data_IF_268725401021
#
_entry.id   IF_268725401021
#
_cell.length_a   1.000
_cell.length_b   1.000
_cell.length_c   1.000
_cell.angle_alpha   90.00
_cell.angle_beta   90.00
_cell.angle_gamma   90.00
#
_symmetry.space_group_name_H-M   'P 1'
#
loop_
_entity.id
_entity.type
_entity.pdbx_description
1 polymer ?
#
# COMPACT_ATOMS: atom_id res chain seq x y z
N UNK A 1 7.62 3.11 20.85
CA UNK A 1 6.47 3.55 20.11
C UNK A 1 5.24 2.64 20.16
N UNK A 2 4.20 3.11 20.96
CA UNK A 2 3.02 2.20 20.84
C UNK A 2 2.49 1.72 19.52
N UNK A 3 2.06 0.42 19.17
CA UNK A 3 1.51 -0.05 18.37
C UNK A 3 0.69 -0.97 18.55
N UNK A 4 -0.58 -0.61 18.02
CA UNK A 4 -1.69 -1.15 17.70
C UNK A 4 -1.99 -2.31 16.91
N UNK A 5 -1.72 -3.62 17.32
CA UNK A 5 -2.13 -4.76 16.59
C UNK A 5 -3.87 -4.62 16.16
N UNK A 6 -4.20 -5.40 15.28
CA UNK A 6 -5.05 -5.80 14.57
C UNK A 6 -6.63 -5.58 16.16
N UNK A 7 -6.08 -6.57 17.14
CA UNK A 7 -7.17 -7.24 18.02
C UNK A 7 -6.85 -6.99 19.31
N UNK A 8 -5.90 -6.09 19.93
CA UNK A 8 -5.67 -5.35 21.05
C UNK A 8 -5.39 -3.93 21.70
N UNK A 9 -5.42 -3.67 23.07
CA UNK A 9 -4.72 -2.83 23.63
C UNK A 9 -3.37 -2.25 23.49
N UNK A 10 -3.09 -0.83 22.84
CA UNK A 10 -1.72 -0.91 22.25
C UNK A 10 -0.21 -1.11 23.30
N UNK A 11 0.39 -1.74 22.20
CA UNK A 11 1.23 -2.09 22.60
C UNK A 11 3.00 -1.67 22.92
N UNK A 12 3.48 -1.13 23.41
CA UNK A 12 4.33 -0.20 23.85
C UNK A 12 6.13 -1.43 22.94
N UNK A 13 6.14 -0.75 21.85
CA UNK A 13 7.69 -1.31 21.48
C UNK A 13 8.65 -0.89 21.85
N UNK A 14 9.14 -1.01 23.11
CA UNK A 14 11.00 -0.49 23.28
C UNK A 14 12.00 -0.56 22.02
N UNK A 15 12.19 0.50 21.80
CA UNK A 15 12.99 1.02 20.19
C UNK A 15 14.35 1.53 21.05
N UNK A 16 15.46 0.66 20.89
CA UNK A 16 16.57 1.16 21.56
C UNK A 16 17.40 2.25 20.40
N UNK A 17 18.03 3.59 21.25
CA UNK A 17 18.53 4.19 20.13
C UNK A 17 19.62 3.81 19.36
N UNK A 18 20.66 2.85 19.28
CA UNK A 18 21.36 1.78 18.70
C UNK A 18 20.71 1.48 17.76
N UNK A 19 19.22 0.40 17.90
CA UNK A 19 19.22 -0.02 16.85
C UNK A 19 18.11 1.10 15.88
N UNK A 20 18.10 2.21 16.16
CA UNK A 20 17.52 3.25 15.42
C UNK A 20 18.54 3.89 14.31
N UNK A 21 19.73 4.12 15.13
CA UNK A 21 20.75 4.50 14.27
C UNK A 21 21.41 3.46 13.39
N UNK A 22 21.67 2.43 13.82
CA UNK A 22 21.52 1.50 12.68
C UNK A 22 21.05 1.27 11.54
N UNK A 23 19.83 1.25 12.18
CA UNK A 23 18.44 0.85 10.64
C UNK A 23 18.74 2.02 10.28
N UNK A 24 18.97 3.33 10.47
CA UNK A 24 19.01 4.76 9.32
C UNK A 24 20.35 4.59 8.57
N UNK A 25 21.30 3.86 9.16
CA UNK A 25 22.28 3.84 8.40
C UNK A 25 22.57 2.86 7.56
N UNK A 26 21.86 1.83 7.70
CA UNK A 26 21.70 0.29 6.75
C UNK A 26 21.12 0.43 5.86
N UNK A 27 19.91 1.53 6.09
CA UNK A 27 18.30 2.36 5.00
C UNK A 27 19.55 2.88 3.92
N UNK A 28 20.34 3.68 4.75
CA UNK A 28 20.99 4.73 3.55
C UNK A 28 22.22 4.32 2.52
N UNK A 29 22.95 3.03 3.07
CA UNK A 29 23.66 2.13 2.23
C UNK A 29 22.80 1.16 1.56
N UNK A 30 21.51 1.63 1.72
CA UNK A 30 20.86 0.65 -0.04
C UNK A 30 20.29 1.81 -0.84
N UNK A 31 19.54 2.43 0.01
CA UNK A 31 18.97 3.48 -1.11
C UNK A 31 19.80 4.95 -0.83
N UNK A 32 20.83 5.53 -0.74
CA UNK A 32 21.71 6.60 -1.07
C UNK A 32 20.95 7.98 -0.62
N UNK A 33 21.13 8.85 0.54
CA UNK A 33 20.50 9.98 0.75
C UNK A 33 21.56 10.92 1.02
N UNK A 34 20.98 12.21 0.55
CA UNK A 34 22.52 13.32 0.39
C UNK A 34 22.20 14.45 1.28
N UNK A 35 22.88 15.53 1.89
CA UNK A 35 22.24 16.48 2.24
C UNK A 35 21.37 17.32 1.25
N UNK A 36 21.49 17.34 -0.15
CA UNK A 36 20.90 17.92 -1.19
C UNK A 36 19.37 17.52 -1.36
N UNK A 37 19.49 16.32 -0.50
CA UNK A 37 17.83 15.68 -0.73
C UNK A 37 16.90 16.52 0.07
N UNK A 38 15.88 16.41 -0.36
CA UNK A 38 14.52 17.43 0.16
C UNK A 38 13.20 16.16 0.41
N UNK A 39 12.34 16.62 1.42
CA UNK A 39 11.54 14.66 1.65
C UNK A 39 10.40 15.98 2.57
N UNK A 40 9.07 15.52 2.46
CA UNK A 40 7.60 16.13 3.13
C UNK A 40 7.57 15.31 4.22
N UNK A 41 6.85 15.55 5.06
CA UNK A 41 6.95 15.47 6.56
C UNK A 41 5.41 15.13 6.20
N UNK A 42 4.38 14.08 6.61
CA UNK A 42 2.98 14.25 6.96
C UNK A 42 2.87 13.14 7.90
N UNK A 43 2.80 12.59 8.14
CA UNK A 43 2.56 10.92 9.03
C UNK A 43 2.58 11.68 10.68
N UNK A 44 2.07 10.89 11.20
CA UNK A 44 2.39 11.09 12.47
C UNK A 44 3.63 10.36 13.44
N UNK A 45 4.60 11.43 13.64
CA UNK A 45 5.82 10.97 14.69
C UNK A 45 5.23 9.93 15.62
N UNK A 46 3.84 9.58 16.00
CA UNK A 46 3.48 8.40 16.72
C UNK A 46 4.00 6.69 15.82
N UNK A 47 4.50 7.23 14.67
CA UNK A 47 4.76 6.10 13.92
C UNK A 47 6.45 6.19 13.94
N UNK A 48 6.70 4.72 13.95
CA UNK A 48 8.78 4.38 13.57
C UNK A 48 8.61 4.88 11.81
N UNK A 49 8.59 4.90 10.94
CA UNK A 49 8.23 4.83 9.99
C UNK A 49 8.87 6.19 9.66
N UNK A 50 8.21 7.21 10.18
CA UNK A 50 7.74 8.87 10.01
C UNK A 50 9.19 8.91 10.79
N UNK A 51 9.96 8.51 11.83
CA UNK A 51 10.68 8.85 12.90
C UNK A 51 11.96 8.53 12.24
N UNK A 52 11.99 7.52 11.09
CA UNK A 52 13.02 7.11 10.57
C UNK A 52 13.75 8.38 9.39
N UNK A 53 12.48 9.08 8.60
CA UNK A 53 12.52 10.02 7.77
C UNK A 53 12.57 11.19 7.84
N UNK A 54 11.73 11.35 9.41
CA UNK A 54 12.05 12.96 9.35
C UNK A 54 12.56 13.79 10.86
N UNK A 55 13.03 12.84 11.20
CA UNK A 55 13.97 12.88 12.59
C UNK A 55 15.25 12.36 12.31
N UNK A 56 15.54 11.12 12.14
CA UNK A 56 17.16 10.48 12.55
C UNK A 56 17.44 10.41 11.35
N UNK A 57 16.94 10.49 9.76
CA UNK A 57 17.52 10.49 8.94
C UNK A 57 18.22 11.82 8.53
N UNK A 58 17.67 12.83 8.44
CA UNK A 58 18.07 14.15 8.21
C UNK A 58 19.26 14.57 9.35
N UNK A 59 19.25 13.99 10.21
CA UNK A 59 20.38 14.10 11.80
C UNK A 59 21.48 13.41 10.76
N UNK A 60 21.60 12.51 10.14
CA UNK A 60 22.15 11.59 9.88
C UNK A 60 23.11 12.45 8.56
N UNK A 61 21.83 13.02 7.71
CA UNK A 61 22.54 13.38 6.01
C UNK A 61 22.44 14.37 5.68
N UNK A 62 22.15 15.24 6.96
CA UNK A 62 21.51 17.08 6.94
C UNK A 62 20.38 17.53 5.29
N UNK A 63 19.43 16.44 5.27
CA UNK A 63 18.77 16.71 4.00
C UNK A 63 17.47 17.70 4.90
N UNK A 64 16.94 18.22 3.52
CA UNK A 64 15.37 19.52 4.24
C UNK A 64 14.51 18.69 4.16
N UNK A 65 13.64 18.62 5.56
CA UNK A 65 12.86 18.06 5.96
C UNK A 65 11.28 19.36 5.68
N UNK A 66 10.64 18.97 5.13
CA UNK A 66 9.51 20.19 5.06
C UNK A 66 8.01 19.21 5.38
N UNK A 67 7.36 20.01 6.71
CA UNK A 67 6.22 19.64 7.14
C UNK A 67 4.97 20.15 6.61
N UNK A 68 3.87 19.57 5.77
CA UNK A 68 2.62 20.00 5.97
C UNK A 68 1.57 20.66 7.00
N UNK A 69 1.19 21.90 6.07
CA UNK A 69 0.37 22.33 6.88
C UNK A 69 -0.92 21.27 7.53
N UNK A 70 -1.55 20.53 6.58
CA UNK A 70 -2.19 19.47 6.94
C UNK A 70 -2.14 18.27 6.50
N UNK A 71 -3.19 17.09 6.39
CA UNK A 71 -3.25 16.19 5.36
C UNK A 71 -3.89 16.43 4.12
N UNK A 72 -4.67 17.27 4.27
CA UNK A 72 -5.74 18.12 3.32
C UNK A 72 -5.06 18.60 2.33
N UNK A 73 -3.66 19.41 2.29
CA UNK A 73 -2.89 20.27 2.19
C UNK A 73 -1.32 19.58 1.74
N UNK A 74 -1.32 18.31 1.74
CA UNK A 74 -0.55 17.43 1.20
C UNK A 74 -0.37 17.26 -0.46
N UNK A 75 -1.18 17.64 -1.37
CA UNK A 75 -1.21 17.33 -2.85
C UNK A 75 -0.51 18.80 -3.34
N UNK A 76 -0.74 20.12 -2.66
CA UNK A 76 -0.26 21.06 -2.98
C UNK A 76 0.93 21.64 -2.38
N UNK A 77 1.24 20.94 -0.93
CA UNK A 77 2.53 21.10 -0.82
C UNK A 77 3.59 20.10 -1.78
N UNK A 78 3.22 19.08 -2.10
CA UNK A 78 4.16 18.09 -2.71
C UNK A 78 4.22 19.20 -4.31
N UNK A 79 3.34 19.58 -5.15
CA UNK A 79 3.37 20.15 -5.89
C UNK A 79 4.51 21.43 -5.79
N UNK A 80 4.72 21.84 -4.75
CA UNK A 80 5.54 23.15 -4.58
C UNK A 80 6.74 22.68 -4.37
N UNK A 81 7.12 21.90 -2.90
CA UNK A 81 8.15 21.44 -2.79
C UNK A 81 8.77 20.74 -3.32
N UNK A 82 8.29 19.70 -4.86
CA UNK A 82 8.79 18.72 -5.65
C UNK A 82 9.90 18.00 -4.98
N UNK A 83 9.44 16.78 -3.95
CA UNK A 83 10.61 16.25 -3.50
C UNK A 83 11.41 15.77 -4.12
N UNK A 84 12.80 15.07 -4.04
CA UNK A 84 13.81 14.57 -4.08
C UNK A 84 13.72 13.35 -3.29
N UNK A 85 12.83 12.70 -2.26
CA UNK A 85 12.59 11.33 -1.30
C UNK A 85 11.37 12.16 -1.12
N UNK A 86 10.34 10.66 -1.55
CA UNK A 86 9.35 10.46 -0.64
C UNK A 86 8.74 9.58 -0.51
N UNK A 87 8.75 9.27 0.72
CA UNK A 87 8.43 8.15 1.34
C UNK A 87 6.63 8.16 2.08
N UNK A 88 5.95 7.43 1.42
CA UNK A 88 4.31 7.29 1.84
C UNK A 88 3.98 5.82 1.76
N UNK A 89 2.99 5.85 2.28
CA UNK A 89 1.36 4.35 2.12
C UNK A 89 0.78 4.67 1.13
N UNK A 90 0.42 2.89 0.89
CA UNK A 90 -0.54 2.55 0.03
C UNK A 90 -1.63 3.74 -0.56
N UNK A 91 -2.57 3.61 0.59
CA UNK A 91 -3.10 4.83 0.51
C UNK A 91 -3.11 6.23 -0.56
N UNK A 92 -1.76 7.02 0.11
CA UNK A 92 -1.45 7.98 -0.65
C UNK A 92 -1.11 7.67 -1.98
N UNK A 93 -0.66 7.14 -2.29
CA UNK A 93 -0.15 6.80 -3.96
C UNK A 93 -1.21 6.09 -4.66
N UNK A 94 -2.27 5.91 -4.08
CA UNK A 94 -3.65 4.95 -4.90
C UNK A 94 -4.33 6.63 -4.34
N UNK A 95 -4.83 7.35 -3.68
CA UNK A 95 -5.13 8.77 -3.89
C UNK A 95 -5.22 9.49 -4.79
N UNK A 96 -3.34 9.05 -5.51
CA UNK A 96 -2.69 10.38 -6.17
C UNK A 96 -3.04 9.84 -7.65
N UNK A 97 -3.17 8.65 -7.69
CA UNK A 97 -3.31 8.14 -9.42
C UNK A 97 -4.85 8.47 -9.54
N UNK A 98 -5.85 7.93 -8.37
CA UNK A 98 -7.49 8.22 -8.82
C UNK A 98 -7.61 9.44 -9.26
N UNK A 99 -7.11 10.55 -8.83
CA UNK A 99 -7.18 11.92 -8.64
C UNK A 99 -7.12 12.44 -10.12
N UNK A 100 -6.05 11.43 -10.35
CA UNK A 100 -5.12 11.72 -11.65
C UNK A 100 -6.44 11.31 -12.95
N UNK A 101 -6.89 9.74 -12.80
CA UNK A 101 -7.66 9.39 -13.52
C UNK A 101 -9.03 9.96 -13.49
N UNK A 102 -9.22 10.43 -12.42
CA UNK A 102 -10.91 11.34 -12.73
C UNK A 102 -10.70 12.56 -13.30
N UNK A 103 -9.15 13.29 -13.24
CA UNK A 103 -9.01 14.54 -13.93
C UNK A 103 -9.08 14.54 -15.46
N UNK A 104 -8.58 12.97 -16.06
CA UNK A 104 -8.54 12.23 -17.22
C UNK A 104 -9.58 11.75 -17.69
N UNK A 105 -10.98 11.58 -17.15
CA UNK A 105 -12.06 10.95 -17.48
C UNK A 105 -12.60 12.41 -17.68
N UNK A 106 -12.98 13.60 -16.92
CA UNK A 106 -13.65 14.59 -17.21
C UNK A 106 -12.52 15.65 -18.60
N UNK A 107 -11.71 15.05 -18.70
CA UNK A 107 -10.79 16.08 -19.64
C UNK A 107 -11.77 15.79 -21.23
N UNK A 108 -10.89 16.40 -22.08
CA UNK A 108 -11.37 16.54 -23.72
C UNK A 108 -10.96 15.01 -24.07
N UNK A 109 -11.84 14.34 -25.21
CA UNK A 109 -11.64 13.33 -25.40
C UNK A 109 -10.24 13.37 -26.37
N UNK A 110 -9.55 13.99 -26.42
CA UNK A 110 -8.00 14.34 -27.35
C UNK A 110 -7.40 13.87 -25.76
N UNK A 111 -8.08 14.97 -25.04
CA UNK A 111 -6.37 14.95 -23.85
C UNK A 111 -6.69 13.63 -23.35
N UNK A 112 -7.78 12.85 -23.01
CA UNK A 112 -8.32 11.59 -22.17
C UNK A 112 -6.90 10.08 -23.32
N UNK A 113 -7.49 10.91 -24.80
CA UNK A 113 -7.02 9.77 -25.34
C UNK A 113 -5.75 10.13 -25.40
N UNK A 114 -4.88 11.36 -25.42
CA UNK A 114 -3.36 11.12 -25.21
C UNK A 114 -2.75 10.53 -24.37
N UNK A 115 -3.43 10.78 -23.02
CA UNK A 115 -3.34 10.18 -21.88
C UNK A 115 -3.55 8.97 -21.55
N UNK A 116 -4.28 8.37 -22.32
CA UNK A 116 -4.30 6.48 -22.47
C UNK A 116 -3.13 6.30 -23.33
N UNK A 117 -2.80 6.69 -24.52
CA UNK A 117 -2.07 6.08 -25.23
C UNK A 117 -0.15 6.17 -24.71
N UNK A 118 -0.28 7.32 -24.20
CA UNK A 118 1.29 8.02 -23.02
C UNK A 118 1.14 6.58 -22.08
N UNK A 119 0.23 6.27 -21.55
CA UNK A 119 0.49 5.62 -20.21
C UNK A 119 0.35 4.00 -20.63
N UNK A 120 -0.19 3.98 -21.78
CA UNK A 120 0.22 1.88 -22.90
C UNK A 120 1.15 2.44 -22.91
N UNK A 121 2.10 3.38 -23.59
CA UNK A 121 3.62 2.97 -23.94
C UNK A 121 4.39 3.47 -22.83
N UNK A 122 4.54 3.79 -21.83
CA UNK A 122 5.20 4.17 -20.26
C UNK A 122 4.61 2.80 -19.80
N UNK A 123 4.20 2.13 -19.68
CA UNK A 123 3.90 0.70 -19.05
C UNK A 123 4.54 0.17 -19.80
N UNK A 124 4.71 -0.37 -21.39
CA UNK A 124 5.20 -1.24 -21.66
C UNK A 124 6.67 -1.07 -21.71
N UNK A 125 7.32 0.40 -21.87
CA UNK A 125 8.88 0.87 -21.61
C UNK A 125 8.48 0.32 -19.95
N UNK A 126 8.08 0.60 -19.22
CA UNK A 126 8.66 0.34 -17.70
C UNK A 126 8.77 -1.07 -18.03
N UNK A 127 7.75 -2.09 -18.39
CA UNK A 127 8.36 -3.16 -17.98
C UNK A 127 9.40 -4.07 -18.79
N UNK A 128 9.77 -3.77 -19.86
CA UNK A 128 11.01 -3.49 -20.96
C UNK A 128 12.22 -3.28 -19.68
N UNK A 129 11.99 -2.10 -19.30
CA UNK A 129 13.06 -1.83 -18.07
C UNK A 129 13.30 -2.69 -17.01
N UNK A 130 12.21 -2.99 -16.70
CA UNK A 130 12.12 -3.63 -15.48
C UNK A 130 12.43 -4.87 -15.24
N UNK A 131 12.79 -5.54 -16.78
CA UNK A 131 13.28 -7.35 -17.21
C UNK A 131 14.43 -7.10 -17.18
N UNK A 132 15.34 -6.07 -17.02
CA UNK A 132 16.58 -5.78 -17.30
C UNK A 132 17.28 -5.78 -18.98
N UNK A 133 16.46 -6.00 -19.46
CA UNK A 133 16.97 -6.14 -21.56
C UNK A 133 16.61 -5.19 -21.77
N UNK A 134 17.89 -4.97 -23.51
CA UNK A 134 17.59 -4.05 -23.97
C UNK A 134 16.28 -3.49 -24.61
N UNK A 135 16.34 -2.24 -24.42
CA UNK A 135 14.72 -1.40 -24.81
C UNK A 135 15.03 -0.95 -26.24
N UNK A 136 13.83 -2.31 -26.71
CA UNK A 136 13.58 -1.32 -28.35
C UNK A 136 13.51 0.18 -28.75
N UNK A 137 14.43 0.30 -29.94
CA UNK A 137 14.63 1.69 -30.20
C UNK A 137 13.56 2.20 -30.77
N UNK A 138 12.35 2.05 -31.34
CA UNK A 138 11.49 2.57 -31.35
C UNK A 138 10.58 2.55 -30.23
N UNK A 139 10.18 1.65 -29.41
CA UNK A 139 9.96 1.78 -27.73
C UNK A 139 10.39 2.90 -26.88
N UNK A 140 11.77 3.38 -27.03
CA UNK A 140 12.66 4.33 -26.57
C UNK A 140 12.05 5.57 -27.27
N UNK A 141 12.12 5.64 -28.47
CA UNK A 141 11.45 7.12 -28.88
C UNK A 141 9.88 7.57 -28.52
N UNK A 142 9.51 6.19 -28.77
CA UNK A 142 7.96 6.42 -28.16
C UNK A 142 7.41 6.40 -27.34
N UNK A 143 8.31 5.96 -25.61
CA UNK A 143 8.30 6.73 -24.42
C UNK A 143 8.92 7.91 -24.64
N UNK A 144 10.20 8.59 -24.78
CA UNK A 144 10.64 9.93 -25.10
C UNK A 144 9.82 10.66 -25.57
N UNK A 145 8.99 10.66 -26.79
CA UNK A 145 7.46 11.04 -26.77
C UNK A 145 6.51 11.12 -26.22
N UNK A 146 6.15 10.36 -25.87
CA UNK A 146 5.01 10.32 -24.48
C UNK A 146 5.40 11.43 -23.25
N UNK A 147 6.56 10.48 -22.93
CA UNK A 147 6.59 11.48 -21.72
C UNK A 147 6.90 13.33 -22.03
N UNK A 148 7.25 13.66 -22.96
CA UNK A 148 7.68 14.72 -23.16
C UNK A 148 6.42 15.46 -23.56
N UNK A 149 5.30 15.04 -24.17
CA UNK A 149 4.18 15.48 -24.44
C UNK A 149 3.23 15.66 -23.20
N UNK A 150 3.10 14.00 -22.54
CA UNK A 150 2.21 13.95 -20.99
C UNK A 150 2.44 13.55 -20.37
N UNK A 151 3.21 12.19 -20.23
CA UNK A 151 3.57 12.15 -18.60
C UNK A 151 4.69 12.51 -17.96
N UNK A 152 5.70 13.55 -18.19
CA UNK A 152 6.42 14.28 -17.60
C UNK A 152 5.91 15.58 -17.04
N UNK A 153 5.23 16.02 -18.24
CA UNK A 153 4.13 17.54 -17.06
C UNK A 153 3.08 16.76 -16.25
N UNK A 154 2.55 15.37 -16.50
CA UNK A 154 1.79 15.15 -15.18
C UNK A 154 2.46 15.07 -14.51
N UNK A 155 3.91 14.05 -14.53
CA UNK A 155 4.87 13.98 -13.18
C UNK A 155 4.99 15.18 -12.33
N UNK A 156 5.69 16.43 -13.13
CA UNK A 156 5.47 17.38 -12.43
C UNK A 156 4.15 18.21 -11.92
N UNK A 157 2.95 17.78 -12.08
CA UNK A 157 1.62 18.39 -11.60
C UNK A 157 1.33 17.94 -10.61
N UNK A 158 2.37 16.73 -10.24
CA UNK A 158 2.02 15.65 -8.87
C UNK A 158 2.87 15.73 -8.31
N UNK A 159 4.41 16.70 -8.55
CA UNK A 159 4.98 17.21 -7.15
C UNK A 159 6.21 16.08 -7.60
N UNK A 160 6.52 15.19 -8.66
CA UNK A 160 7.24 14.30 -8.32
C UNK A 160 8.87 14.61 -9.49
N UNK A 161 8.46 15.78 -9.63
CA UNK A 161 9.87 15.98 -11.24
C UNK A 161 11.13 16.29 -10.86
N UNK A 162 11.65 16.41 -9.64
CA UNK A 162 12.81 15.85 -8.95
C UNK A 162 12.71 14.41 -7.97
N UNK A 163 12.32 13.74 -8.22
CA UNK A 163 11.81 12.35 -7.43
C UNK A 163 12.77 11.39 -7.97
N UNK A 164 13.70 11.42 -7.10
CA UNK A 164 14.73 9.95 -7.64
C UNK A 164 14.34 8.72 -6.37
N UNK A 165 14.09 9.00 -5.37
CA UNK A 165 13.38 7.69 -4.40
C UNK A 165 12.04 7.77 -3.96
N UNK A 166 11.37 7.03 -4.75
CA UNK A 166 9.80 6.96 -3.88
C UNK A 166 9.74 6.11 -3.15
N UNK A 167 9.04 5.55 -1.99
CA UNK A 167 8.96 4.39 -0.85
C UNK A 167 7.23 4.35 -0.80
N UNK A 168 6.90 3.38 -1.01
CA UNK A 168 5.76 2.76 -0.53
C UNK A 168 6.15 1.73 0.33
N UNK A 169 5.47 1.79 1.80
CA UNK A 169 5.47 0.37 2.76
C UNK A 169 4.02 0.66 3.61
N UNK A 170 4.96 0.26 4.86
CA UNK A 170 3.73 -0.04 5.85
C UNK A 170 2.20 -0.55 5.75
N UNK A 171 1.67 -1.15 4.78
CA UNK A 171 0.97 -2.37 4.31
C UNK A 171 1.28 -2.56 2.45
N UNK A 172 0.81 -3.56 2.55
CA UNK A 172 0.94 -4.62 1.06
C UNK A 172 -0.22 -3.32 -0.19
N UNK A 173 0.87 -2.83 -1.21
CA UNK A 173 -0.22 -2.57 -2.41
C UNK A 173 0.31 -3.39 -3.52
N UNK A 174 -0.42 -2.86 -4.57
CA UNK A 174 -1.10 -3.91 -5.85
C UNK A 174 0.54 -3.54 -6.74
N UNK A 175 0.63 -4.89 -7.25
CA UNK A 175 1.82 -4.22 -8.22
C UNK A 175 1.47 -3.39 -9.79
N UNK A 176 0.47 -3.76 -9.46
CA UNK A 176 -0.27 -2.22 -10.85
C UNK A 176 0.00 -1.15 -10.20
N UNK A 177 -0.14 -0.53 -9.33
CA UNK A 177 0.19 0.53 -8.81
C UNK A 177 1.53 0.99 -8.75
N UNK A 178 2.69 0.05 -8.88
CA UNK A 178 4.41 0.49 -8.78
C UNK A 178 4.15 0.24 -10.43
N UNK A 179 3.77 -0.25 -11.26
CA UNK A 179 3.72 -0.69 -12.71
C UNK A 179 3.15 1.03 -13.00
N UNK A 180 2.00 1.47 -12.91
CA UNK A 180 1.88 3.04 -13.02
C UNK A 180 2.75 3.89 -12.78
N UNK A 181 3.41 4.11 -11.48
CA UNK A 181 4.05 5.29 -11.37
C UNK A 181 5.73 4.75 -12.04
N UNK A 182 5.53 3.65 -11.86
CA UNK A 182 7.19 3.55 -13.16
C UNK A 182 6.59 3.83 -14.61
N UNK A 183 5.57 3.89 -15.46
CA UNK A 183 4.84 4.49 -16.37
C UNK A 183 4.93 5.93 -16.13
N UNK A 184 5.27 6.77 -15.46
CA UNK A 184 5.33 7.81 -15.07
C UNK A 184 6.44 8.41 -15.19
N UNK A 185 7.81 7.32 -14.42
CA UNK A 185 8.93 7.95 -14.82
C UNK A 185 8.95 8.37 -13.52
N UNK A 186 8.55 8.03 -12.20
CA UNK A 186 8.64 7.86 -10.74
C UNK A 186 9.40 6.58 -10.21
N UNK A 187 10.25 6.64 -9.65
CA UNK A 187 11.11 5.35 -9.26
C UNK A 187 10.66 4.62 -7.95
N UNK A 188 9.28 4.62 -7.84
CA UNK A 188 8.39 4.04 -6.90
C UNK A 188 8.90 2.54 -6.29
N UNK A 189 9.30 2.07 -4.93
CA UNK A 189 9.98 1.29 -4.64
C UNK A 189 9.19 0.22 -3.53
N UNK A 190 8.92 -0.77 -2.82
CA UNK A 190 8.40 -1.21 -2.08
C UNK A 190 9.19 -1.82 -1.02
N UNK A 191 8.67 -1.31 0.32
CA UNK A 191 9.82 -1.50 1.38
C UNK A 191 8.81 -2.54 2.54
N UNK A 192 9.20 -3.33 3.59
CA UNK A 192 8.55 -3.94 4.30
C UNK A 192 9.38 -4.04 5.63
N UNK A 193 8.61 -3.65 6.76
CA UNK A 193 9.17 -4.01 8.06
C UNK A 193 8.18 -3.35 9.27
N UNK A 194 8.47 -3.77 10.68
CA UNK A 194 7.08 -3.36 11.36
C UNK A 194 7.87 -2.74 12.72
N UNK A 195 7.13 -1.86 13.31
CA UNK A 195 7.84 -1.78 14.62
C UNK A 195 8.49 -2.19 15.69
N UNK A 196 8.09 -3.68 15.39
CA UNK A 196 9.20 -4.63 16.58
C UNK A 196 10.44 -4.53 15.78
N UNK A 197 10.61 -4.45 14.64
CA UNK A 197 11.48 -4.49 13.30
C UNK A 197 12.57 -3.18 13.42
N UNK A 198 12.14 -1.81 14.52
CA UNK A 198 12.27 -0.67 14.01
C UNK A 198 12.45 0.11 13.08
N UNK A 199 11.53 -0.06 12.33
CA UNK A 199 10.93 -0.16 11.10
C UNK A 199 10.74 -0.56 9.64
N UNK A 200 12.62 -1.19 9.33
CA UNK A 200 12.46 -1.59 8.05
C UNK A 200 13.53 -2.94 8.19
N UNK A 201 13.27 -3.83 7.14
CA UNK A 201 13.60 -5.46 7.17
C UNK A 201 14.16 -5.36 5.68
N UNK A 202 13.54 -5.22 4.86
CA UNK A 202 13.82 -5.57 3.32
C UNK A 202 13.32 -4.45 3.08
N UNK A 203 13.95 -3.94 1.62
CA UNK A 203 13.59 -3.02 1.06
C UNK A 203 14.38 -2.94 -0.83
N UNK A 204 13.18 -2.74 -1.73
CA UNK A 204 13.99 -2.54 -3.08
C UNK A 204 14.71 -1.80 -3.39
N UNK A 205 15.95 -1.24 -4.34
CA UNK A 205 16.58 -0.62 -4.17
C UNK A 205 16.46 0.18 -5.82
N UNK A 206 16.46 1.21 -5.65
CA UNK A 206 15.74 1.92 -6.96
C UNK A 206 16.80 1.83 -8.47
N UNK A 207 17.90 1.42 -7.76
CA UNK A 207 18.71 0.30 -9.17
C UNK A 207 18.72 -0.54 -9.72
N UNK A 208 17.52 -1.21 -8.90
CA UNK A 208 16.82 -2.76 -9.81
C UNK A 208 15.51 -3.51 -8.86
N UNK A 209 14.78 -2.20 -9.06
CA UNK A 209 13.14 -2.60 -8.59
C UNK A 209 12.76 -3.47 -8.91
N UNK A 210 12.19 -4.73 -8.13
CA UNK A 210 10.96 -5.64 -8.58
C UNK A 210 10.12 -5.69 -7.75
N UNK A 211 9.09 -5.03 -8.96
CA UNK A 211 7.45 -5.29 -8.59
C UNK A 211 6.76 -6.36 -8.26
N UNK A 212 5.99 -6.49 -7.25
CA UNK A 212 5.70 -7.63 -6.59
C UNK A 212 6.45 -8.25 -5.40
N UNK A 213 7.29 -7.30 -5.14
CA UNK A 213 8.29 -7.76 -4.10
C UNK A 213 8.37 -6.74 -3.22
N UNK A 214 9.40 -7.30 -1.88
CA UNK A 214 9.49 -5.94 -0.58
C UNK A 214 11.02 -6.01 -0.98
N UNK A 215 11.11 -6.36 -1.84
CA UNK A 215 12.87 -6.37 -2.71
C UNK A 215 13.93 -7.30 -1.69
N UNK A 216 15.01 -7.44 -0.80
CA UNK A 216 16.02 -8.15 -0.68
C UNK A 216 16.31 -7.54 1.30
N UNK A 217 16.68 -8.45 1.92
CA UNK A 217 16.73 -8.07 3.30
C UNK A 217 17.73 -6.82 3.53
N UNK A 218 18.23 -5.83 4.05
CA UNK A 218 18.62 -4.71 4.59
C UNK A 218 20.14 -5.70 5.06
N UNK A 219 21.00 -5.44 4.54
CA UNK A 219 22.45 -5.74 4.84
C UNK A 219 22.88 -5.77 6.14
N UNK A 220 23.36 -6.92 6.43
CA UNK A 220 23.02 -7.25 8.19
C UNK A 220 21.77 -7.34 9.28
N UNK A 221 20.87 -8.06 8.40
CA UNK A 221 19.78 -8.22 9.17
C UNK A 221 19.52 -9.90 8.52
N UNK A 222 19.76 -10.47 9.05
CA UNK A 222 19.21 -12.16 8.70
C UNK A 222 17.96 -12.36 8.75
N UNK A 223 17.29 -12.78 7.58
CA UNK A 223 16.12 -13.00 7.76
C UNK A 223 15.87 -14.73 6.51
N UNK A 224 15.12 -15.39 7.77
CA UNK A 224 14.87 -16.85 7.59
C UNK A 224 13.04 -17.12 7.64
N UNK A 225 12.28 -17.79 6.68
CA UNK A 225 10.67 -18.71 6.41
C UNK A 225 10.88 -19.84 7.82
N UNK A 226 10.11 -19.93 8.08
CA UNK A 226 9.61 -20.71 8.91
C UNK A 226 9.33 -22.10 8.20
N UNK A 227 8.64 -23.37 8.90
CA UNK A 227 8.20 -24.34 8.13
C UNK A 227 7.06 -24.18 7.54
N UNK A 228 6.53 -23.23 8.28
CA UNK A 228 4.89 -22.48 7.82
C UNK A 228 5.07 -20.98 6.85
N UNK A 229 6.07 -21.09 6.52
CA UNK A 229 6.36 -19.61 5.71
C UNK A 229 6.42 -18.56 6.41
N UNK A 230 6.43 -18.51 7.91
CA UNK A 230 6.13 -17.69 8.33
C UNK A 230 7.84 -16.55 8.17
N UNK A 231 7.65 -15.52 8.41
CA UNK A 231 9.13 -14.47 7.73
C UNK A 231 9.59 -14.26 9.39
N UNK A 232 11.20 -14.65 9.82
CA UNK A 232 11.53 -14.51 11.17
C UNK A 232 12.57 -13.69 10.81
N UNK A 233 13.03 -12.78 11.34
CA UNK A 233 14.09 -11.73 11.37
C UNK A 233 15.20 -11.67 12.61
N UNK A 234 16.04 -11.42 12.56
CA UNK A 234 16.97 -11.39 13.43
C UNK A 234 18.03 -10.52 13.11
N UNK A 235 18.53 -9.96 14.47
CA UNK A 235 19.55 -8.48 13.99
C UNK A 235 19.37 -7.24 15.27
N UNK A 236 20.35 -6.23 14.74
CA UNK A 236 20.29 -5.04 15.25
C UNK A 236 19.27 -4.32 15.64
N UNK A 237 18.34 -4.20 14.92
CA UNK A 237 16.84 -3.65 14.36
C UNK A 237 16.30 -4.10 15.31
N UNK A 238 15.81 -5.58 15.68
CA UNK A 238 14.80 -5.97 16.87
C UNK A 238 14.59 -4.93 17.82
N UNK A 239 13.58 -4.89 18.25
CA UNK A 239 13.05 -3.97 19.26
C UNK A 239 13.63 -4.69 20.72
N UNK A 240 13.75 -4.30 21.57
CA UNK A 240 13.93 -4.30 23.36
C UNK A 240 13.28 -5.63 24.16
N UNK A 241 11.65 -5.12 23.19
CA UNK A 241 10.90 -5.84 24.04
C UNK A 241 9.15 -5.00 24.08
N UNK A 242 8.32 -5.67 24.30
CA UNK A 242 7.11 -4.80 24.52
C UNK A 242 7.42 -4.13 26.50
N UNK A 243 7.05 -3.00 26.52
CA UNK A 243 7.07 -2.10 27.83
C UNK A 243 5.80 -3.08 28.99
N UNK A 244 6.66 -3.56 29.89
CA UNK A 244 5.58 -3.67 31.03
C UNK A 244 5.26 -5.19 30.89
N UNK A 245 5.22 -5.94 29.59
CA UNK A 245 5.03 -7.13 28.85
C UNK A 245 6.12 -8.22 28.45
N UNK A 246 6.77 -8.73 29.76
CA UNK A 246 7.86 -9.72 29.22
C UNK A 246 7.04 -11.05 28.83
N UNK A 247 5.93 -11.49 29.02
CA UNK A 247 5.57 -12.79 28.45
C UNK A 247 5.45 -12.90 26.72
N UNK A 248 4.48 -11.39 26.51
CA UNK A 248 4.49 -10.85 25.06
C UNK A 248 5.55 -11.23 23.77
N UNK A 249 6.67 -10.17 24.96
CA UNK A 249 8.23 -9.78 24.30
C UNK A 249 8.50 -11.41 24.17
N UNK A 250 8.29 -12.74 25.06
CA UNK A 250 9.30 -13.78 24.90
C UNK A 250 8.41 -14.87 23.53
N UNK A 251 6.98 -14.00 23.56
CA UNK A 251 5.95 -15.03 22.21
C UNK A 251 6.60 -14.19 21.15
N UNK A 252 7.42 -12.94 21.00
CA UNK A 252 7.55 -12.42 19.72
C UNK A 252 9.21 -12.84 19.32
N UNK A 253 9.56 -12.49 20.41
CA UNK A 253 11.19 -12.83 20.18
C UNK A 253 11.74 -13.58 20.89
N UNK A 254 12.16 -15.17 20.17
CA UNK A 254 12.56 -16.12 21.09
C UNK A 254 13.79 -16.38 21.64
N UNK A 255 14.04 -17.12 21.98
CA UNK A 255 15.36 -17.34 22.67
C UNK A 255 16.75 -16.70 21.84
N UNK A 256 16.82 -17.25 20.99
CA UNK A 256 17.88 -17.59 19.91
C UNK A 256 17.80 -15.99 19.42
N UNK A 257 16.88 -14.77 19.41
CA UNK A 257 17.01 -13.70 19.46
C UNK A 257 15.99 -13.40 17.60
N UNK A 258 15.32 -14.61 17.52
CA UNK A 258 14.36 -14.47 16.61
C UNK A 258 13.01 -14.05 16.37
N UNK A 259 12.96 -12.62 16.11
CA UNK A 259 11.73 -12.16 15.95
C UNK A 259 10.78 -12.49 15.09
N UNK A 260 9.81 -13.31 15.53
CA UNK A 260 8.60 -13.83 14.68
C UNK A 260 7.65 -12.93 14.62
N UNK A 261 7.15 -12.59 12.98
CA UNK A 261 6.93 -11.14 12.13
C UNK A 261 5.28 -11.24 12.40
N UNK A 262 5.34 -12.78 12.22
CA UNK A 262 3.80 -12.55 12.47
C UNK A 262 3.14 -12.40 10.83
N UNK A 263 4.01 -12.30 9.92
CA UNK A 263 3.67 -12.03 8.18
C UNK A 263 4.31 -13.09 7.68
N UNK A 264 3.70 -14.39 6.43
CA UNK A 264 4.15 -15.20 6.19
C UNK A 264 4.95 -14.33 4.19
N UNK A 265 6.11 -14.84 4.04
CA UNK A 265 6.14 -14.47 2.94
C UNK A 265 6.95 -15.90 2.28
N UNK A 266 7.54 -15.60 1.00
CA UNK A 266 8.21 -16.03 0.09
C UNK A 266 9.35 -15.69 -0.56
N UNK A 267 10.30 -16.51 -1.09
CA UNK A 267 11.78 -16.17 -1.63
C UNK A 267 11.47 -16.00 -3.26
N UNK A 268 11.83 -15.59 -3.89
CA UNK A 268 12.01 -15.18 -5.73
C UNK A 268 13.28 -14.84 -6.01
N UNK A 269 13.94 -16.08 -6.44
CA UNK A 269 15.45 -15.07 -6.65
C UNK A 269 16.19 -14.37 -5.76
N UNK A 270 15.91 -14.51 -4.98
CA UNK A 270 16.77 -13.46 -3.65
C UNK A 270 15.85 -12.19 -3.44
N UNK A 271 14.64 -12.19 -3.70
CA UNK A 271 13.89 -11.69 -3.31
C UNK A 271 12.82 -11.60 -2.26
N UNK A 272 12.13 -10.83 -1.35
CA UNK A 272 11.14 -11.56 -0.33
C UNK A 272 9.87 -10.92 -1.12
N UNK A 273 8.73 -11.52 -1.08
CA UNK A 273 7.62 -11.43 -1.26
C UNK A 273 6.80 -11.70 0.08
N UNK A 274 5.81 -10.57 0.47
CA UNK A 274 4.84 -10.79 1.68
C UNK A 274 3.63 -11.21 0.61
N UNK A 275 3.23 -12.19 1.37
CA UNK A 275 2.16 -12.92 1.15
C UNK A 275 0.82 -12.26 2.01
N UNK A 276 0.41 -12.78 2.66
CA UNK A 276 -0.26 -12.17 4.13
C UNK A 276 0.36 -12.23 5.42
N UNK A 277 -0.63 -11.57 6.18
CA UNK A 277 -0.11 -11.91 7.96
C UNK A 277 -0.93 -13.37 8.20
N UNK A 278 -0.14 -13.90 8.87
CA UNK A 278 -0.25 -15.38 9.19
C UNK A 278 -2.04 -15.20 9.86
N UNK A 279 -2.05 -14.75 10.90
CA UNK A 279 -3.48 -14.78 11.33
C UNK A 279 -4.91 -14.46 10.30
N UNK A 280 -4.39 -13.65 8.96
CA UNK A 280 -5.29 -13.35 8.05
C UNK A 280 -5.71 -14.13 7.12
N UNK A 281 -4.85 -15.36 6.75
CA UNK A 281 -4.61 -16.19 5.90
C UNK A 281 -6.18 -16.84 5.73
N UNK A 282 -7.15 -16.87 4.89
CA UNK A 282 -8.40 -17.26 4.53
C UNK A 282 -8.33 -19.05 4.46
N UNK A 283 -8.58 -19.81 5.06
CA UNK A 283 -8.46 -21.37 4.79
C UNK A 283 -9.95 -21.37 4.07
N UNK A 284 -10.39 -21.68 2.53
CA UNK A 284 -11.79 -21.74 2.65
C UNK A 284 -12.04 -23.44 2.27
N UNK A 285 -13.27 -23.20 2.56
CA UNK A 285 -13.69 -25.09 3.06
C UNK A 285 -13.07 -26.13 2.31
N UNK A 286 -13.05 -25.92 1.21
CA UNK A 286 -11.90 -26.59 0.04
C UNK A 286 -10.21 -27.10 0.12
N UNK A 287 -9.88 -26.45 1.93
CA UNK A 287 -8.59 -26.23 1.74
C UNK A 287 -7.59 -25.55 1.63
N UNK A 288 -8.06 -24.74 0.25
CA UNK A 288 -7.10 -23.55 -0.21
C UNK A 288 -7.10 -22.35 0.62
N UNK A 289 -5.91 -22.32 1.04
CA UNK A 289 -4.96 -21.04 1.64
C UNK A 289 -5.14 -20.06 0.73
N UNK A 290 -6.22 -18.70 1.28
CA UNK A 290 -6.00 -17.20 0.57
C UNK A 290 -5.48 -16.03 0.99
N UNK A 291 -4.94 -15.69 0.61
CA UNK A 291 -4.51 -14.18 0.91
C UNK A 291 -5.16 -13.09 0.74
N UNK A 292 -6.23 -13.04 1.76
CA UNK A 292 -7.05 -11.64 1.69
C UNK A 292 -6.82 -10.49 0.78
N UNK A 293 -5.78 -9.82 1.79
CA UNK A 293 -4.50 -8.77 1.38
C UNK A 293 -4.30 -8.26 0.00
N UNK A 294 -4.66 -9.82 -0.67
CA UNK A 294 -3.77 -9.50 -2.16
C UNK A 294 -5.08 -8.87 -2.85
N UNK A 295 -6.16 -9.41 -2.52
CA UNK A 295 -7.66 -9.59 -3.62
C UNK A 295 -8.17 -8.10 -3.20
N UNK A 296 -7.96 -7.30 -1.86
CA UNK A 296 -8.70 -6.51 -1.14
C UNK A 296 -7.65 -5.29 -2.01
N UNK A 297 -6.32 -5.24 -1.82
CA UNK A 297 -5.36 -4.21 -2.79
C UNK A 297 -5.77 -4.44 -4.16
N UNK A 298 -6.24 -5.56 -5.01
CA UNK A 298 -6.57 -5.18 -5.89
C UNK A 298 -8.19 -4.76 -6.20
N UNK A 299 -8.70 -4.39 -5.33
CA UNK A 299 -9.96 -3.68 -5.23
C UNK A 299 -9.86 -2.26 -5.28
N UNK A 300 -8.71 -1.72 -4.34
CA UNK A 300 -8.68 -0.36 -3.94
C UNK A 300 -8.12 0.09 -5.03
N UNK A 301 -7.14 -0.52 -5.74
CA UNK A 301 -7.28 0.44 -7.51
C UNK A 301 -7.87 0.93 -7.93
N UNK A 302 -9.33 0.50 -8.01
CA UNK A 302 -10.68 1.18 -8.40
C UNK A 302 -10.79 2.64 -7.94
N UNK A 303 -10.86 3.39 -8.71
CA UNK A 303 -11.26 4.59 -8.14
C UNK A 303 -12.46 4.71 -7.08
N UNK A 304 -13.89 3.78 -7.16
CA UNK A 304 -14.86 3.94 -6.62
C UNK A 304 -14.77 3.07 -5.18
N UNK A 305 -13.71 2.52 -5.19
CA UNK A 305 -13.73 1.43 -3.78
C UNK A 305 -12.17 2.14 -2.98
N UNK A 306 -12.60 2.86 -1.34
CA UNK A 306 -12.27 3.09 -0.50
C UNK A 306 -11.66 1.90 0.38
N UNK A 307 -12.06 1.05 0.40
CA UNK A 307 -11.76 0.16 1.16
C UNK A 307 -12.50 -1.61 0.94
N UNK A 308 -12.16 -2.27 1.20
CA UNK A 308 -12.23 -3.41 0.93
C UNK A 308 -12.30 -4.90 1.86
N UNK A 309 -12.85 -5.38 2.46
CA UNK A 309 -12.91 -6.96 3.65
C UNK A 309 -13.35 -7.76 2.87
N UNK A 310 -12.30 -8.88 2.68
CA UNK A 310 -12.75 -10.01 1.99
C UNK A 310 -12.81 -11.07 3.06
N UNK A 311 -14.05 -11.83 3.20
CA UNK A 311 -14.44 -12.24 3.26
C UNK A 311 -14.94 -14.41 3.19
N UNK A 312 -14.58 -14.88 4.18
CA UNK A 312 -14.61 -16.41 3.23
C UNK A 312 -13.54 -17.72 4.27
N UNK A 313 -13.39 -17.33 5.35
CA UNK A 313 -13.06 -18.61 6.55
C UNK A 313 -13.67 -19.83 6.53
N UNK A 314 -13.55 -20.82 6.29
CA UNK A 314 -14.19 -22.04 6.18
C UNK A 314 -15.68 -21.97 5.16
N UNK A 315 -15.64 -21.15 4.18
CA UNK A 315 -16.59 -20.80 3.34
C UNK A 315 -16.08 -21.48 2.11
N UNK A 316 -17.55 -21.56 1.44
CA UNK A 316 -17.42 -22.27 0.00
C UNK A 316 -16.94 -21.50 -1.32
N UNK A 317 -17.08 -20.06 -1.07
CA UNK A 317 -16.31 -19.35 -2.04
C UNK A 317 -16.13 -17.72 -1.06
N UNK A 318 -15.01 -16.82 -1.36
CA UNK A 318 -14.94 -15.36 -0.93
C UNK A 318 -16.59 -14.45 -1.19
N UNK A 319 -16.45 -14.07 -0.58
CA UNK A 319 -17.10 -12.49 -0.32
C UNK A 319 -16.38 -11.33 -0.14
N UNK A 320 -16.91 -10.42 -0.34
CA UNK A 320 -16.27 -8.93 -0.08
C UNK A 320 -17.48 -7.89 0.48
N UNK A 321 -16.92 -7.34 1.24
CA UNK A 321 -17.41 -5.96 2.07
C UNK A 321 -16.64 -4.94 1.31
N UNK A 322 -17.72 -4.18 0.92
CA UNK A 322 -16.77 -2.81 0.44
C UNK A 322 -17.24 -1.72 0.52
N UNK A 323 -16.14 -0.35 1.29
CA UNK A 323 -16.55 0.84 1.53
C UNK A 323 -16.15 1.80 0.42
N UNK A 324 -17.27 2.41 0.03
CA UNK A 324 -17.27 3.27 -1.11
C UNK A 324 -15.73 4.32 -1.34
N UNK A 325 -15.72 5.13 -2.18
CA UNK A 325 -14.88 6.22 -2.25
C UNK A 325 -16.05 7.42 -2.72
N UNK A 326 -16.78 8.02 -0.90
CA UNK A 326 -17.93 8.64 -1.67
C UNK A 326 -18.09 9.98 -2.58
N UNK A 327 -16.78 10.48 -2.50
CA UNK A 327 -16.58 11.89 -3.34
C UNK A 327 -16.41 11.42 -5.01
N UNK A 328 -15.85 10.07 -5.08
CA UNK A 328 -15.97 9.70 -6.75
C UNK A 328 -17.28 8.67 -6.91
N UNK A 329 -17.92 8.15 -6.00
CA UNK A 329 -18.93 7.78 -6.01
C UNK A 329 -20.15 8.94 -6.44
N UNK A 330 -20.27 9.34 -5.98
CA UNK A 330 -20.81 10.79 -5.73
C UNK A 330 -20.99 11.62 -7.00
N UNK A 331 -20.04 11.95 -7.44
CA UNK A 331 -19.51 12.69 -8.66
C UNK A 331 -20.24 11.55 -10.28
N UNK A 332 -19.65 10.13 -10.22
CA UNK A 332 -20.37 9.02 -10.62
C UNK A 332 -22.02 9.14 -10.54
N UNK A 333 -22.40 9.12 -9.58
CA UNK A 333 -24.20 9.14 -9.21
C UNK A 333 -24.64 10.55 -10.29
N UNK A 334 -23.48 11.70 -10.04
CA UNK A 334 -24.32 12.91 -10.63
C UNK A 334 -24.36 13.03 -12.23
N UNK A 335 -23.06 12.34 -12.87
CA UNK A 335 -22.79 12.47 -14.17
C UNK A 335 -23.46 11.62 -14.97
N UNK A 336 -24.69 10.38 -13.91
CA UNK A 336 -25.48 9.48 -14.79
C UNK A 336 -26.76 9.32 -14.27
N UNK A 337 -26.73 10.89 -13.59
CA UNK A 337 -28.21 10.74 -12.73
C UNK A 337 -29.03 10.33 -11.78
N UNK A 338 -28.31 9.46 -11.21
CA UNK A 338 -28.63 8.64 -9.85
C UNK A 338 -29.10 9.29 -9.34
N UNK A 339 -30.55 9.27 -8.32
CA UNK A 339 -30.52 10.20 -7.45
C UNK A 339 -30.03 9.53 -6.02
N UNK A 340 -29.67 10.24 -4.81
CA UNK A 340 -29.40 10.24 -3.79
C UNK A 340 -29.61 11.25 -2.90
N UNK A 341 -29.82 11.33 -1.63
CA UNK A 341 -29.71 12.48 -0.57
C UNK A 341 -28.62 12.01 0.71
N UNK A 342 -28.74 10.97 0.89
CA UNK A 342 -27.74 10.79 1.97
C UNK A 342 -26.57 9.38 1.39
N UNK A 343 -25.52 8.83 2.18
CA UNK A 343 -24.70 8.05 2.11
C UNK A 343 -24.82 6.76 1.74
N UNK A 344 -25.91 6.33 2.63
CA UNK A 344 -27.01 5.17 2.73
C UNK A 344 -27.68 4.71 1.28
N UNK A 345 -28.29 6.28 0.80
CA UNK A 345 -28.44 5.76 -0.83
C UNK A 345 -27.69 5.72 -1.64
N UNK A 346 -27.14 6.08 -1.65
CA UNK A 346 -25.66 5.68 -2.65
C UNK A 346 -25.17 3.64 -2.69
N UNK A 347 -25.01 3.11 -1.20
CA UNK A 347 -24.72 2.13 -0.89
C UNK A 347 -25.82 1.08 -1.29
N UNK A 348 -26.80 1.81 -1.37
CA UNK A 348 -28.30 0.65 -1.93
C UNK A 348 -28.59 0.73 -2.95
N UNK A 349 -28.18 1.79 -3.84
CA UNK A 349 -28.51 2.06 -5.50
C UNK A 349 -28.45 1.25 -6.32
N UNK A 350 -28.94 0.53 -7.02
CA UNK A 350 -28.90 -0.70 -7.79
C UNK A 350 -27.56 0.00 -8.85
N UNK A 351 -27.72 0.80 -9.56
CA UNK A 351 -26.61 1.28 -10.37
C UNK A 351 -25.31 1.56 -9.95
N UNK A 352 -25.28 1.78 -8.32
CA UNK A 352 -24.10 2.33 -7.65
C UNK A 352 -23.55 0.25 -7.45
N UNK A 353 -24.12 -0.15 -7.09
CA UNK A 353 -23.87 -1.63 -6.63
C UNK A 353 -23.65 -2.69 -7.61
N UNK A 354 -24.12 -1.97 -9.34
CA UNK A 354 -23.83 -2.53 -10.94
C UNK A 354 -22.21 -2.14 -11.26
N UNK A 355 -21.95 -0.69 -10.56
CA UNK A 355 -20.84 -0.30 -11.13
C UNK A 355 -19.63 -0.63 -9.78
N UNK A 356 -20.00 -0.91 -8.75
CA UNK A 356 -18.70 -1.82 -8.01
C UNK A 356 -18.60 -3.35 -8.21
N UNK A 357 -19.54 -4.12 -8.87
CA UNK A 357 -19.51 -5.46 -9.21
C UNK A 357 -18.96 -5.44 -10.29
N UNK A 358 -19.48 -4.29 -11.28
CA UNK A 358 -18.45 -4.36 -12.62
C UNK A 358 -16.71 -4.32 -11.97
N UNK A 359 -16.49 -3.43 -11.39
CA UNK A 359 -14.98 -3.52 -10.70
C UNK A 359 -14.45 -4.25 -9.70
N UNK A 360 -15.52 -5.22 -8.87
CA UNK A 360 -14.76 -6.41 -9.08
C UNK A 360 -14.90 -7.26 -10.00
N UNK A 361 -15.74 -7.58 -10.98
CA UNK A 361 -15.51 -8.48 -12.13
C UNK A 361 -14.24 -8.28 -12.77
N UNK A 362 -13.89 -7.02 -13.18
CA UNK A 362 -12.28 -7.08 -13.56
C UNK A 362 -11.49 -7.68 -12.45
N UNK A 363 -11.38 -7.42 -11.33
CA UNK A 363 -10.36 -7.67 -10.68
C UNK A 363 -10.25 -9.57 -10.54
N UNK A 364 -11.73 -10.37 -10.29
CA UNK A 364 -12.14 -11.15 -10.81
C UNK A 364 -11.27 -11.73 -11.92
N UNK A 365 -11.02 -11.14 -13.09
CA UNK A 365 -10.87 -11.59 -14.18
C UNK A 365 -8.98 -11.97 -13.95
N UNK A 366 -8.44 -11.22 -12.62
CA UNK A 366 -6.97 -11.16 -12.81
C UNK A 366 -6.49 -12.35 -12.05
N UNK A 367 -7.15 -12.54 -11.08
CA UNK A 367 -7.48 -13.95 -9.97
C UNK A 367 -7.48 -15.51 -10.64
N UNK A 368 -6.90 -16.35 -9.61
CA UNK A 368 -7.43 -17.64 -10.12
C UNK A 368 -8.94 -17.95 -9.13
N UNK A 369 -9.61 -18.97 -10.38
CA UNK A 369 -11.10 -19.27 -10.09
C UNK A 369 -11.33 -19.45 -8.51
N UNK A 370 -10.85 -19.76 -7.54
CA UNK A 370 -10.68 -19.89 -6.09
C UNK A 370 -10.63 -18.47 -5.57
N UNK A 371 -9.91 -17.43 -5.78
CA UNK A 371 -9.57 -16.53 -5.32
C UNK A 371 -10.84 -15.46 -5.62
N UNK A 372 -11.68 -16.07 -6.75
CA UNK A 372 -12.22 -15.02 -7.15
C UNK A 372 -13.81 -14.60 -6.24
N UNK A 373 -14.19 -13.20 -6.07
CA UNK A 373 -14.86 -12.78 -5.18
C UNK A 373 -16.18 -12.89 -5.74
N UNK A 374 -17.46 -13.68 -5.25
CA UNK A 374 -18.53 -14.34 -5.57
C UNK A 374 -19.60 -13.49 -5.53
N UNK A 375 -19.62 -12.64 -4.43
CA UNK A 375 -20.68 -11.24 -4.02
C UNK A 375 -19.92 -10.47 -3.08
N UNK A 376 -21.09 -9.20 -3.36
CA UNK A 376 -20.14 -8.33 -2.97
C UNK A 376 -21.46 -7.20 -1.77
N UNK A 377 -21.54 -6.84 -0.94
CA UNK A 377 -22.00 -6.01 -0.04
C UNK A 377 -21.48 -4.52 0.03
N UNK A 378 -22.12 -3.72 -0.33
CA UNK A 378 -21.53 -2.39 0.30
C UNK A 378 -22.13 -1.49 1.36
N UNK A 379 -20.71 -1.05 1.93
CA UNK A 379 -21.12 -0.97 4.02
C UNK A 379 -21.81 0.48 3.95
N UNK A 380 -22.97 0.67 4.50
CA UNK A 380 -23.61 1.61 4.29
C UNK A 380 -23.46 2.31 4.86
N UNK A 381 -22.61 2.79 5.94
CA UNK A 381 -21.84 3.94 6.92
C UNK A 381 -20.69 4.63 6.92
N UNK A 382 -19.94 5.65 6.24
CA UNK A 382 -18.60 6.20 6.41
C UNK A 382 -18.42 5.25 8.28
N UNK A 383 -16.59 5.33 7.77
CA UNK A 383 -16.03 4.70 8.68
C UNK A 383 -14.97 6.21 9.12
N UNK A 384 -15.21 6.05 11.11
CA UNK A 384 -14.42 7.16 11.70
C UNK A 384 -13.54 6.46 12.21
N UNK A 385 -12.14 7.21 12.62
CA UNK A 385 -11.63 6.56 13.87
C UNK A 385 -11.81 7.19 15.36
N UNK A 386 -12.49 7.97 15.50
CA UNK A 386 -13.53 7.88 16.46
C UNK A 386 -14.15 6.99 16.98
N UNK A 387 -14.94 6.05 15.90
CA UNK A 387 -15.93 5.12 16.19
C UNK A 387 -14.94 3.38 15.97
N UNK A 388 -13.82 4.08 16.21
CA UNK A 388 -12.82 2.38 16.45
C UNK A 388 -12.64 1.74 14.83
N UNK A 389 -13.49 2.25 14.35
CA UNK A 389 -13.51 1.16 12.64
C UNK A 389 -12.28 1.20 12.26
N UNK A 390 -11.39 1.98 11.75
CA UNK A 390 -10.39 2.20 11.13
C UNK A 390 -9.35 2.64 12.32
N UNK A 391 -7.97 1.86 12.25
CA UNK A 391 -6.62 2.57 12.78
C UNK A 391 -6.68 3.87 12.59
N UNK A 392 -5.55 4.65 13.30
CA UNK A 392 -4.86 5.73 12.79
C UNK A 392 -4.63 6.06 11.53
N UNK A 393 -3.83 4.90 11.53
CA UNK A 393 -3.38 4.84 9.59
C UNK A 393 -4.52 4.73 8.70
N UNK A 394 -5.38 4.42 9.25
CA UNK A 394 -7.13 4.43 8.39
C UNK A 394 -7.19 2.64 7.65
N UNK A 395 -6.63 1.61 8.07
CA UNK A 395 -6.92 0.76 7.68
C UNK A 395 -8.22 -0.21 8.73
N UNK A 396 -8.67 -0.95 7.74
CA UNK A 396 -10.13 -1.20 8.50
C UNK A 396 -9.38 -2.30 9.51
N UNK A 397 -10.39 -2.61 10.73
CA UNK A 397 -10.05 -3.94 11.73
C UNK A 397 -11.21 -5.05 11.17
N UNK A 398 -10.01 -5.90 10.59
CA UNK A 398 -11.55 -7.19 10.06
C UNK A 398 -12.47 -7.96 11.24
N UNK A 399 -11.23 -8.39 12.04
CA UNK A 399 -13.01 -9.07 13.18
C UNK A 399 -13.62 -8.22 13.72
N UNK A 400 -13.54 -6.96 13.61
CA UNK A 400 -14.63 -5.84 14.34
C UNK A 400 -15.81 -6.37 13.67
N UNK A 401 -14.99 -5.66 12.17
CA UNK A 401 -16.06 -6.20 11.05
C UNK A 401 -16.81 -7.30 10.88
N UNK A 402 -16.30 -8.02 10.86
CA UNK A 402 -16.94 -9.42 10.58
C UNK A 402 -17.84 -9.27 11.78
N UNK A 403 -17.52 -8.96 12.46
CA UNK A 403 -18.37 -9.21 14.26
C UNK A 403 -19.35 -8.32 14.14
N UNK A 404 -19.30 -7.11 13.59
CA UNK A 404 -20.53 -5.68 13.42
C UNK A 404 -21.45 -6.22 12.36
N UNK A 405 -20.97 -6.83 10.57
CA UNK A 405 -21.97 -7.07 9.50
C UNK A 405 -21.93 -8.75 9.64
N UNK A 406 -21.62 -9.56 11.07
CA UNK A 406 -22.11 -10.99 11.23
C UNK A 406 -23.65 -11.08 9.85
N UNK A 407 -24.77 -10.57 9.99
CA UNK A 407 -25.53 -10.85 9.24
C UNK A 407 -25.42 -10.59 7.83
N UNK A 408 -25.01 -9.29 7.62
CA UNK A 408 -24.45 -8.89 6.32
C UNK A 408 -24.04 -10.03 5.46
N UNK A 409 -22.85 -10.62 6.40
CA UNK A 409 -22.05 -11.50 5.72
C UNK A 409 -22.57 -12.39 5.65
N UNK A 410 -23.57 -13.04 6.48
CA UNK A 410 -24.49 -14.15 6.27
C UNK A 410 -25.34 -14.12 5.27
N UNK A 411 -26.12 -12.93 4.85
CA UNK A 411 -27.05 -13.12 3.84
C UNK A 411 -26.53 -12.80 2.25
N UNK A 412 -25.11 -12.63 2.68
CA UNK A 412 -24.48 -13.79 1.17
C UNK A 412 -23.86 -14.70 0.97
N UNK A 413 -24.11 -15.77 1.76
CA UNK A 413 -24.26 -16.89 1.76
C UNK A 413 -25.29 -17.49 2.35
N UNK A 414 -26.38 -16.93 2.62
CA UNK A 414 -28.11 -17.42 2.43
C UNK A 414 -28.10 -17.39 1.04
N UNK A 415 -28.64 -18.60 0.30
CA UNK A 415 -29.20 -18.42 -0.57
C UNK A 415 -30.65 -18.43 -0.50
#
# INVERSE_FOLDING_TARGET
IYTSGTTGPPKGAMLSHGSILWVTEAFLGVNPVTADDEVVSYLPFAHIYENLISVFGPLRTGYIVNFVESLDTLFQNLREISPTYFASVPRIWEKLASTVELRMADSTWLKRRAYRAAVAVGRRYARAKLAGGPIPPGLGLAYRLASWAVLAPLKRRLGFDRTRIAVCGAAPASPELFEYYHALGIPLIEGYGQTESTGVISVNRVARPRVGTVGQAIPGIEVVLADDGEILTRGPHVFKGYFKDPELTAETVDREGWLHTGDVGAWENGYLKIMDRKKDIIITAGGKNITPAYIENKLKFSPYIQDAVVVGDRKKYLVALILIDEDNVTKFAQDHRVPFTTFQDLTQNAEIVRLIEAEVAKVNKTLSQVEGVKKVALLPRRFYEEEGDVTPTKKVKRRALETRYADLIQSLYST
#
